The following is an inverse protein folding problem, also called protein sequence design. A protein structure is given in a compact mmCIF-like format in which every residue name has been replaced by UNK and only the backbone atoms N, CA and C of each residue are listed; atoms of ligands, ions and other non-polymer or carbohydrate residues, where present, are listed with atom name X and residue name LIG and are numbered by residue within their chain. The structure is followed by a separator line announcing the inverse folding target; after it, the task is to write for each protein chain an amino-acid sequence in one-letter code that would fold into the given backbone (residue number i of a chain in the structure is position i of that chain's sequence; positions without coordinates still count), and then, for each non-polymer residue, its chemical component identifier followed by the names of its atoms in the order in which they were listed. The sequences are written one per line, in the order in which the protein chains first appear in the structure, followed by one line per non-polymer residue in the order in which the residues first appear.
data_IF_877807784449
#
_entry.id   IF_877807784449
#
_cell.length_a   1.000
_cell.length_b   1.000
_cell.length_c   1.000
_cell.angle_alpha   90.00
_cell.angle_beta   90.00
_cell.angle_gamma   90.00
#
_symmetry.space_group_name_H-M   'P 1'
#
loop_
_entity.id
_entity.type
_entity.pdbx_description
1 polymer ?
#
# COMPACT_ATOMS: atom_id res chain seq x y z
N UNK A 1 14.90 -1.73 -15.51
CA UNK A 1 15.64 -0.73 -14.20
C UNK A 1 13.44 -0.95 -13.66
N UNK A 2 13.45 -1.17 -12.36
CA UNK A 2 12.55 -0.77 -11.70
C UNK A 2 12.58 0.64 -11.52
N UNK A 3 11.45 1.53 -12.56
CA UNK A 3 10.80 2.54 -12.23
C UNK A 3 10.22 3.42 -10.65
N UNK A 4 11.10 3.65 -10.23
CA UNK A 4 10.77 4.29 -8.76
C UNK A 4 10.06 5.88 -9.20
N UNK A 5 9.40 6.03 -8.39
CA UNK A 5 9.04 7.58 -8.30
C UNK A 5 9.29 8.23 -7.30
N UNK A 6 10.14 8.86 -6.92
CA UNK A 6 10.37 9.53 -5.76
C UNK A 6 10.14 11.35 -6.27
N UNK A 7 8.73 11.31 -4.68
CA UNK A 7 8.77 12.49 -4.67
C UNK A 7 7.16 13.45 -5.70
N UNK A 8 6.51 12.55 -6.06
CA UNK A 8 5.18 12.67 -6.92
C UNK A 8 4.52 13.79 -6.30
N UNK A 9 3.70 14.95 -6.44
CA UNK A 9 3.33 15.19 -5.68
C UNK A 9 1.35 15.13 -6.05
N UNK A 10 0.56 14.98 -5.52
CA UNK A 10 -0.65 15.08 -5.35
C UNK A 10 -1.65 15.25 -4.47
N UNK A 11 -2.86 16.20 -5.22
CA UNK A 11 -3.85 16.30 -4.06
C UNK A 11 -5.05 15.33 -4.40
N UNK A 12 -5.32 15.16 -2.59
CA UNK A 12 -6.67 14.66 -2.77
C UNK A 12 -7.95 15.11 -2.45
N UNK A 13 -9.08 15.07 -3.12
CA UNK A 13 -10.33 16.00 -2.63
C UNK A 13 -11.29 14.66 -2.12
N UNK A 14 -11.98 14.82 -1.27
CA UNK A 14 -12.95 13.89 -0.77
C UNK A 14 -13.56 14.01 0.46
N UNK A 15 -14.49 13.47 0.78
CA UNK A 15 -14.95 13.58 2.35
C UNK A 15 -13.84 12.80 3.35
N UNK A 16 -14.08 13.16 4.69
CA UNK A 16 -12.67 12.81 5.64
C UNK A 16 -12.65 11.12 5.49
N UNK A 17 -13.69 10.71 5.79
CA UNK A 17 -13.79 9.00 4.94
C UNK A 17 -12.63 8.12 3.64
N UNK A 18 -13.27 8.84 2.94
CA UNK A 18 -12.27 8.88 1.34
C UNK A 18 -11.41 9.01 1.93
N UNK A 19 -10.70 10.67 2.43
CA UNK A 19 -9.27 11.19 2.41
C UNK A 19 -8.31 10.00 3.21
N UNK A 20 -8.81 8.87 4.36
CA UNK A 20 -8.44 8.23 5.16
C UNK A 20 -8.24 6.77 4.53
N UNK A 21 -9.73 6.33 3.75
CA UNK A 21 -9.25 4.88 3.01
C UNK A 21 -8.09 5.57 1.88
N UNK A 22 -8.16 6.52 1.08
CA UNK A 22 -7.11 6.86 0.16
C UNK A 22 -5.93 6.55 0.48
N UNK A 23 -5.63 7.05 1.97
CA UNK A 23 -4.16 7.39 2.60
C UNK A 23 -3.50 5.62 2.90
N UNK A 24 -4.93 5.06 3.51
CA UNK A 24 -4.53 3.64 3.55
C UNK A 24 -4.38 2.61 2.53
N UNK A 25 -4.69 2.88 1.78
CA UNK A 25 -4.70 2.18 0.13
C UNK A 25 -3.22 2.36 -0.22
N UNK A 26 -3.07 3.75 -0.08
CA UNK A 26 -1.49 4.37 -0.91
C UNK A 26 -0.86 3.61 -0.10
N UNK A 27 -0.78 3.72 1.46
CA UNK A 27 0.54 3.47 2.78
C UNK A 27 0.44 1.55 1.80
N UNK A 28 -0.87 0.76 1.89
CA UNK A 28 -0.60 -0.86 1.88
C UNK A 28 -0.28 -1.06 0.27
N UNK A 29 0.11 -0.23 -0.42
CA UNK A 29 0.82 -0.76 -1.37
C UNK A 29 2.26 -0.14 -1.48
N UNK A 30 3.06 -0.22 -0.29
CA UNK A 30 4.41 0.59 -0.18
C UNK A 30 5.11 1.81 -0.28
N UNK A 31 3.55 2.71 -0.91
CA UNK A 31 3.92 4.56 -0.90
C UNK A 31 4.25 5.00 0.66
N UNK A 32 5.77 5.44 0.46
CA UNK A 32 5.64 6.59 0.99
C UNK A 32 4.92 7.77 1.31
N UNK A 33 4.30 8.13 2.36
CA UNK A 33 3.57 9.62 1.80
C UNK A 33 4.48 10.20 2.77
N UNK A 34 5.51 11.29 2.32
CA UNK A 34 5.90 12.33 2.93
C UNK A 34 5.46 13.18 3.74
N UNK A 35 5.21 13.58 4.60
CA UNK A 35 4.44 14.71 5.04
C UNK A 35 5.37 16.09 4.89
N UNK A 36 4.50 17.07 4.45
CA UNK A 36 5.64 18.26 4.13
C UNK A 36 6.10 18.82 5.28
N UNK A 37 6.06 18.54 6.56
CA UNK A 37 6.64 18.45 7.78
C UNK A 37 6.64 17.33 8.47
N UNK A 38 7.31 16.39 8.98
CA UNK A 38 7.56 15.33 10.07
C UNK A 38 7.16 15.57 11.25
N UNK A 39 6.68 16.65 12.08
CA UNK A 39 5.96 16.55 12.97
C UNK A 39 4.48 17.05 13.04
N UNK A 40 3.89 17.40 11.69
CA UNK A 40 2.21 17.51 11.33
C UNK A 40 1.64 15.91 10.52
N UNK A 41 0.80 16.21 10.97
CA UNK A 41 -0.04 14.83 10.22
C UNK A 41 -0.41 15.99 9.01
N UNK A 42 -0.75 15.01 7.93
CA UNK A 42 -1.18 15.37 6.42
C UNK A 42 -1.85 16.30 6.70
N UNK A 43 -1.86 17.77 6.79
CA UNK A 43 -2.94 18.74 6.82
C UNK A 43 -4.45 18.71 5.98
N UNK A 44 -5.44 18.53 6.63
CA UNK A 44 -6.51 18.60 5.48
C UNK A 44 -7.25 19.74 5.21
N UNK A 45 -7.02 20.45 4.22
CA UNK A 45 -8.31 21.76 4.32
C UNK A 45 -9.30 21.65 3.89
N UNK A 46 -10.13 22.32 4.85
CA UNK A 46 -11.86 22.67 4.19
C UNK A 46 -11.98 23.51 3.18
N UNK A 47 -13.40 22.66 2.49
CA UNK A 47 -13.42 23.27 1.17
C UNK A 47 -14.69 23.71 1.54
N UNK A 48 -14.91 24.95 0.75
CA UNK A 48 -16.52 26.07 0.78
C UNK A 48 -17.04 25.54 -0.09
N UNK A 49 -18.54 26.76 -0.30
CA UNK A 49 -19.49 26.07 -1.32
C UNK A 49 -20.15 25.22 -1.53
N UNK A 50 -20.00 24.99 -2.95
CA UNK A 50 -20.55 23.71 -3.07
C UNK A 50 -20.02 22.26 -2.94
N UNK A 51 -18.42 22.50 -2.44
CA UNK A 51 -18.24 21.02 -2.04
C UNK A 51 -17.98 21.31 -0.14
N UNK A 52 -19.26 21.59 0.72
CA UNK A 52 -19.16 21.73 1.82
C UNK A 52 -19.17 19.87 2.26
N UNK A 53 -18.18 19.99 3.37
CA UNK A 53 -17.91 18.71 3.91
C UNK A 53 -17.09 17.70 3.33
N UNK A 54 -15.91 18.47 2.51
CA UNK A 54 -15.16 17.87 1.46
C UNK A 54 -13.99 18.48 2.16
N UNK A 55 -12.57 17.73 1.65
CA UNK A 55 -11.50 18.33 2.25
C UNK A 55 -10.41 17.89 0.83
N UNK A 56 -9.41 18.72 0.97
CA UNK A 56 -8.34 18.91 0.14
C UNK A 56 -6.86 17.99 1.24
N UNK A 57 -6.58 17.49 0.59
CA UNK A 57 -5.27 16.71 1.24
C UNK A 57 -3.94 17.00 0.47
N UNK A 58 -3.09 17.74 1.00
CA UNK A 58 -1.76 17.74 -0.24
C UNK A 58 -1.00 16.09 0.08
N UNK A 59 -0.66 15.63 -0.87
CA UNK A 59 0.59 14.26 -0.90
C UNK A 59 1.71 13.65 -1.04
N UNK A 60 2.79 14.08 -0.84
CA UNK A 60 4.10 13.79 -1.63
C UNK A 60 4.28 12.53 -1.54
N UNK A 61 4.46 11.52 -2.61
CA UNK A 61 5.02 9.97 -2.83
C UNK A 61 5.77 9.55 -3.08
N UNK A 62 6.24 8.80 -2.16
CA UNK A 62 7.76 7.93 -2.92
C UNK A 62 6.96 6.62 -3.20
N UNK A 63 7.22 6.04 -4.44
CA UNK A 63 6.77 4.90 -5.05
C UNK A 63 8.07 3.63 -5.41
N UNK A 64 8.34 2.88 -4.77
CA UNK A 64 9.34 1.91 -5.13
C UNK A 64 8.17 0.72 -5.78
N UNK A 65 8.55 0.91 -6.92
CA UNK A 65 8.43 -0.05 -8.02
C UNK A 65 9.21 -1.40 -7.73
N UNK A 66 8.73 -2.40 -7.06
CA UNK A 66 9.68 -3.94 -6.74
C UNK A 66 9.77 -4.33 -8.26
N UNK A 67 10.12 -4.89 -8.84
CA UNK A 67 10.05 -5.55 -10.01
C UNK A 67 9.15 -6.86 -9.36
N UNK A 68 7.94 -7.08 -10.73
CA UNK A 68 7.17 -8.11 -10.18
C UNK A 68 8.03 -9.07 -10.11
N UNK A 69 8.61 -10.08 -8.56
CA UNK A 69 9.12 -11.31 -8.41
C UNK A 69 8.25 -12.17 -9.32
N UNK A 70 7.75 -11.86 -10.74
CA UNK A 70 7.09 -13.43 -11.57
C UNK A 70 7.70 -14.33 -10.65
N UNK A 71 6.70 -15.35 -9.78
CA UNK A 71 6.90 -16.64 -9.94
C UNK A 71 8.02 -17.65 -10.30
N UNK A 72 8.98 -17.43 -10.16
CA UNK A 72 10.17 -18.45 -10.58
C UNK A 72 9.28 -19.89 -10.22
N UNK A 73 9.38 -20.93 -11.16
CA UNK A 73 8.54 -22.06 -10.71
C UNK A 73 9.71 -22.30 -9.88
N UNK A 74 9.33 -22.72 -8.47
CA UNK A 74 9.32 -23.71 -7.39
C UNK A 74 10.20 -24.65 -7.84
N UNK A 75 11.23 -25.07 -8.16
CA UNK A 75 12.40 -26.12 -8.64
C UNK A 75 11.79 -26.66 -7.50
N UNK A 76 11.25 -28.01 -7.08
CA UNK A 76 10.77 -29.02 -6.70
C UNK A 76 11.89 -29.75 -6.16
N UNK A 77 12.62 -29.30 -4.73
CA UNK A 77 13.84 -29.91 -3.94
C UNK A 77 13.46 -31.10 -3.79
N UNK A 78 13.25 -32.24 -4.64
CA UNK A 78 13.34 -33.39 -4.80
C UNK A 78 13.42 -34.17 -3.09
N UNK A 79 12.15 -34.23 -2.29
CA UNK A 79 12.57 -34.64 -0.76
C UNK A 79 12.83 -36.12 -0.58
N UNK A 80 14.02 -36.67 -0.23
CA UNK A 80 14.68 -37.55 0.02
C UNK A 80 13.34 -38.60 0.71
N UNK A 81 13.07 -39.90 0.19
CA UNK A 81 12.12 -40.83 0.50
C UNK A 81 12.22 -40.83 2.07
N UNK A 82 11.37 -40.06 3.04
CA UNK A 82 11.04 -40.79 4.70
C UNK A 82 10.73 -39.86 5.51
N UNK A 83 10.48 -38.55 5.39
CA UNK A 83 9.89 -37.09 5.74
C UNK A 83 8.64 -36.87 5.33
N UNK A 84 7.20 -37.16 6.27
CA UNK A 84 6.03 -37.06 6.18
C UNK A 84 5.98 -35.30 6.70
N UNK A 85 5.56 -34.76 5.48
CA UNK A 85 5.50 -32.94 5.87
C UNK A 85 4.05 -32.66 6.17
N UNK A 86 3.72 -32.90 6.60
CA UNK A 86 2.13 -32.38 6.97
C UNK A 86 1.82 -30.81 6.55
N UNK A 87 1.40 -30.59 5.82
CA UNK A 87 0.64 -29.30 5.22
C UNK A 87 -0.20 -28.66 6.16
N UNK A 88 0.30 -28.16 7.18
CA UNK A 88 -0.76 -27.39 8.03
C UNK A 88 -1.75 -26.53 7.82
N UNK A 89 -1.63 -25.89 6.20
CA UNK A 89 -2.18 -25.06 5.81
C UNK A 89 -3.88 -26.31 4.98
N UNK A 90 -3.75 -26.53 4.54
CA UNK A 90 -4.38 -28.11 4.60
C UNK A 90 -5.31 -28.64 5.76
N UNK A 91 -4.63 -28.63 6.53
CA UNK A 91 -4.99 -29.34 8.24
C UNK A 91 -6.35 -27.88 8.52
N UNK A 92 -5.63 -26.76 8.52
CA UNK A 92 -6.82 -25.26 9.19
C UNK A 92 -7.51 -25.61 8.16
N UNK A 93 -8.18 -25.58 6.89
CA UNK A 93 -9.05 -25.65 5.89
C UNK A 93 -9.88 -26.57 6.41
N UNK A 94 -9.21 -27.41 7.05
CA UNK A 94 -10.62 -28.74 7.32
C UNK A 94 -10.99 -29.00 8.86
N UNK A 95 -10.50 -28.10 9.75
CA UNK A 95 -10.70 -28.37 11.12
C UNK A 95 -11.81 -26.79 11.30
#
# INVERSE_FOLDING_TARGET
MASAFHGLEIWLIGTSAELDAAVAALTGIGTHLLPDDPADHPQRHALHGCDLGRHRLYVRLSVAVAPDRQTTPRRQRAVPAGQDVIDLDAYRRTA
#
